data_IF_435445009173
#
_entry.id   IF_435445009173
#
_cell.length_a   1.000
_cell.length_b   1.000
_cell.length_c   1.000
_cell.angle_alpha   90.00
_cell.angle_beta   90.00
_cell.angle_gamma   90.00
#
_symmetry.space_group_name_H-M   'P 1'
#
loop_
_entity.id
_entity.type
_entity.pdbx_description
1 polymer ?
#
# COMPACT_ATOMS: atom_id res chain seq x y z
N UNK A 1 1.59 16.46 51.62
CA UNK A 1 1.16 16.43 50.38
C UNK A 1 2.73 15.81 49.58
N UNK A 2 2.98 14.79 49.39
CA UNK A 2 4.17 14.42 49.10
C UNK A 2 4.33 14.29 47.38
N UNK A 3 5.20 15.31 46.72
CA UNK A 3 5.33 15.30 45.25
C UNK A 3 6.41 13.66 44.56
N UNK A 4 5.78 12.68 44.16
CA UNK A 4 6.62 12.05 44.08
C UNK A 4 7.19 12.30 42.77
N UNK A 5 8.55 12.60 42.79
CA UNK A 5 9.56 12.83 41.72
C UNK A 5 9.73 11.45 41.41
N UNK A 6 9.94 11.30 40.03
CA UNK A 6 9.88 9.88 39.46
C UNK A 6 11.68 10.14 38.99
N UNK A 7 12.40 10.75 38.91
CA UNK A 7 13.73 11.20 38.51
C UNK A 7 14.36 12.43 39.06
N UNK A 8 15.67 12.88 39.58
CA UNK A 8 16.10 14.25 39.54
C UNK A 8 17.33 14.09 38.16
N UNK A 9 18.16 13.13 37.66
CA UNK A 9 18.85 13.30 36.84
C UNK A 9 18.98 12.49 35.44
N UNK A 10 18.76 12.71 34.53
CA UNK A 10 19.26 11.58 33.06
C UNK A 10 19.97 12.23 32.93
N UNK A 11 21.12 11.62 32.11
CA UNK A 11 22.42 11.87 31.57
C UNK A 11 22.30 11.01 30.00
N UNK A 12 22.29 11.73 29.36
CA UNK A 12 22.12 11.02 27.79
C UNK A 12 23.53 11.31 27.17
N UNK A 13 24.23 10.39 26.80
CA UNK A 13 25.43 9.62 26.23
C UNK A 13 25.20 9.09 25.17
N UNK A 14 26.64 9.72 24.12
CA UNK A 14 26.03 9.47 23.09
C UNK A 14 25.82 10.19 21.66
N UNK A 15 25.03 11.29 21.62
CA UNK A 15 24.09 12.24 20.75
C UNK A 15 25.41 12.06 20.09
N UNK A 16 25.17 12.75 18.77
CA UNK A 16 26.56 13.53 17.85
C UNK A 16 25.99 14.96 18.21
N UNK A 17 26.87 15.99 17.72
CA UNK A 17 27.14 17.31 17.76
C UNK A 17 26.40 18.16 17.53
N UNK A 18 25.05 17.60 17.12
CA UNK A 18 23.62 18.27 16.51
C UNK A 18 22.80 17.43 16.66
N UNK A 19 22.06 16.89 17.91
CA UNK A 19 20.78 15.73 18.21
C UNK A 19 19.70 16.28 16.87
N UNK A 20 19.20 15.79 16.61
CA UNK A 20 17.91 15.85 15.78
C UNK A 20 16.99 15.74 17.28
N UNK A 21 15.87 16.74 16.96
CA UNK A 21 14.52 16.53 17.68
C UNK A 21 14.12 15.23 17.53
N UNK A 22 13.81 14.52 19.09
CA UNK A 22 13.11 13.43 18.74
C UNK A 22 11.53 13.66 18.18
N UNK A 23 10.93 13.31 17.27
CA UNK A 23 9.60 13.60 16.92
C UNK A 23 8.99 12.91 17.82
N UNK A 24 7.72 13.43 18.07
CA UNK A 24 6.66 13.14 19.32
C UNK A 24 5.89 11.35 19.21
N UNK A 25 6.64 10.50 18.09
CA UNK A 25 5.87 9.48 17.52
C UNK A 25 6.52 7.94 18.28
N UNK A 26 7.40 7.97 18.90
CA UNK A 26 8.09 7.18 19.23
C UNK A 26 7.88 6.68 20.90
N UNK A 27 6.56 6.17 20.95
CA UNK A 27 6.23 5.54 22.43
C UNK A 27 6.52 4.04 22.34
N UNK A 28 6.97 3.63 21.43
CA UNK A 28 7.24 2.41 22.02
C UNK A 28 8.84 1.73 21.25
N UNK A 29 9.73 2.00 22.39
CA UNK A 29 11.16 1.66 22.41
C UNK A 29 11.37 0.60 21.73
N UNK A 30 11.16 0.29 21.07
CA UNK A 30 11.40 -1.06 20.05
C UNK A 30 11.84 -0.87 17.88
N UNK A 31 12.29 0.13 18.03
CA UNK A 31 13.31 -0.09 16.97
C UNK A 31 14.73 0.61 16.43
N UNK A 32 15.55 0.56 15.67
CA UNK A 32 16.33 1.25 15.59
C UNK A 32 16.12 1.74 14.09
N UNK A 33 16.52 2.92 13.90
CA UNK A 33 16.63 3.09 12.35
C UNK A 33 15.05 4.48 11.40
N UNK A 34 15.43 5.51 11.49
CA UNK A 34 14.85 6.85 10.63
C UNK A 34 14.44 5.94 9.51
N UNK A 35 13.06 5.23 9.14
CA UNK A 35 12.66 5.66 8.34
C UNK A 35 11.21 6.60 8.77
N UNK A 36 10.45 7.62 8.34
CA UNK A 36 9.47 7.94 8.91
C UNK A 36 8.28 6.44 8.75
N UNK A 37 7.36 6.25 9.35
CA UNK A 37 6.28 4.99 8.97
C UNK A 37 5.33 5.60 7.70
N UNK A 38 5.98 4.96 7.16
CA UNK A 38 5.01 5.08 5.92
C UNK A 38 3.57 5.46 6.25
N UNK A 39 3.17 6.15 5.24
CA UNK A 39 1.40 6.43 5.90
C UNK A 39 1.01 5.15 5.45
N UNK A 40 -0.11 4.13 5.91
CA UNK A 40 -0.52 3.03 4.85
C UNK A 40 -1.19 3.25 4.29
N UNK A 41 -1.41 1.90 3.41
CA UNK A 41 -2.22 2.47 2.15
C UNK A 41 -3.67 1.99 2.62
N UNK A 42 -4.42 2.74 2.45
CA UNK A 42 -6.20 2.58 2.38
C UNK A 42 -6.82 2.79 1.06
N UNK A 43 -6.54 2.52 -0.13
CA UNK A 43 -7.10 2.40 -1.21
C UNK A 43 -6.27 2.11 -2.23
N UNK A 44 -6.84 1.32 -3.24
CA UNK A 44 -5.65 0.41 -4.26
C UNK A 44 -7.03 0.54 -5.96
N UNK A 45 -6.27 0.84 -6.54
CA UNK A 45 -7.06 0.67 -8.15
C UNK A 45 -6.30 0.43 -9.20
N UNK A 46 -6.68 -0.15 -10.49
CA UNK A 46 -6.10 0.08 -11.71
C UNK A 46 -6.37 0.97 -12.64
N UNK A 47 -5.73 1.08 -13.63
CA UNK A 47 -6.05 1.99 -14.61
C UNK A 47 -5.22 2.10 -15.65
N UNK A 48 -5.99 2.03 -17.23
CA UNK A 48 -5.68 1.72 -18.50
C UNK A 48 -5.35 2.52 -18.89
N UNK A 49 -3.75 2.99 -18.91
CA UNK A 49 -2.90 3.99 -19.73
C UNK A 49 -3.12 4.51 -21.34
N UNK A 50 -3.08 2.75 -21.69
CA UNK A 50 -3.11 3.01 -22.94
C UNK A 50 -4.69 3.22 -23.73
N UNK A 51 -5.54 3.07 -22.83
CA UNK A 51 -6.58 4.21 -23.03
C UNK A 51 -7.52 5.37 -22.69
N UNK A 52 -6.04 6.45 -22.27
CA UNK A 52 -6.37 7.02 -22.15
C UNK A 52 -6.68 7.78 -19.89
N UNK A 53 -6.55 6.33 -19.36
CA UNK A 53 -7.01 6.89 -17.87
C UNK A 53 -5.68 7.74 -17.77
N UNK A 54 -6.15 8.10 -16.25
CA UNK A 54 -5.02 9.57 -15.54
C UNK A 54 -4.95 9.08 -14.25
N UNK A 55 -4.15 8.85 -13.58
CA UNK A 55 -3.91 8.75 -12.07
C UNK A 55 -5.16 9.29 -11.44
N UNK A 56 -5.86 8.91 -10.79
CA UNK A 56 -6.76 9.18 -9.60
C UNK A 56 -6.52 10.28 -9.12
N UNK A 57 -6.70 11.70 -8.25
CA UNK A 57 -6.63 12.71 -7.35
C UNK A 57 -6.37 11.62 -6.14
N UNK A 58 -5.26 12.25 -5.64
CA UNK A 58 -4.74 11.41 -4.34
C UNK A 58 -3.61 10.18 -4.53
N UNK A 59 -4.11 9.45 -5.58
CA UNK A 59 -3.30 8.06 -6.17
C UNK A 59 -1.83 8.34 -6.25
N UNK A 60 -1.20 7.65 -6.82
CA UNK A 60 0.33 7.39 -6.78
C UNK A 60 0.42 5.86 -7.77
N UNK A 61 0.92 6.47 -8.86
CA UNK A 61 0.99 5.10 -9.76
C UNK A 61 2.12 4.45 -9.98
N UNK A 62 2.21 3.17 -9.80
CA UNK A 62 3.42 2.10 -9.62
C UNK A 62 3.61 2.02 -11.29
N UNK A 63 4.43 3.02 -11.81
CA UNK A 63 4.48 2.91 -13.58
C UNK A 63 5.91 2.57 -13.65
N UNK A 64 6.42 1.98 -12.97
CA UNK A 64 8.15 1.61 -12.78
C UNK A 64 7.86 -0.02 -11.70
N UNK A 65 8.81 -0.64 -11.75
CA UNK A 65 8.98 -1.78 -10.82
C UNK A 65 10.63 -1.35 -10.32
N UNK A 66 10.98 -1.87 -8.80
CA UNK A 66 12.19 -1.33 -8.90
C UNK A 66 13.54 -1.58 -9.51
N UNK A 67 13.75 -2.31 -10.69
CA UNK A 67 14.50 -2.61 -11.37
C UNK A 67 14.75 -1.81 -12.52
N UNK A 68 13.94 -0.82 -12.37
CA UNK A 68 13.34 0.59 -13.61
C UNK A 68 13.19 -0.47 -14.75
N UNK A 69 12.24 -1.21 -14.57
CA UNK A 69 11.40 -1.88 -15.46
C UNK A 69 9.82 -1.35 -15.64
N UNK A 70 9.03 -1.25 -17.07
CA UNK A 70 7.67 -0.90 -17.07
C UNK A 70 7.05 -1.62 -16.41
N UNK A 71 6.04 -1.26 -14.74
CA UNK A 71 4.92 -2.11 -14.01
C UNK A 71 3.93 -2.37 -15.19
N UNK A 72 3.22 -2.01 -16.39
CA UNK A 72 2.46 -2.56 -16.49
C UNK A 72 1.97 -4.45 -16.47
N UNK A 73 1.17 -4.50 -16.09
CA UNK A 73 0.71 -6.22 -15.55
C UNK A 73 0.15 -6.64 -16.80
N UNK A 74 0.11 -6.34 -18.16
CA UNK A 74 -0.11 -7.15 -19.56
C UNK A 74 1.38 -7.22 -19.71
N UNK A 75 2.28 -6.61 -19.76
CA UNK A 75 3.70 -6.46 -20.11
C UNK A 75 4.13 -7.85 -20.95
N UNK A 76 4.57 -7.57 -22.26
CA UNK A 76 4.88 -8.93 -23.35
C UNK A 76 3.93 -9.04 -23.83
N UNK A 77 2.69 -8.53 -24.16
CA UNK A 77 1.86 -8.64 -25.39
C UNK A 77 1.38 -7.18 -26.12
N UNK A 78 1.60 -7.51 -27.63
CA UNK A 78 1.55 -6.12 -28.10
C UNK A 78 0.30 -5.65 -28.28
N UNK A 79 -0.64 -5.99 -28.45
CA UNK A 79 -2.24 -5.90 -28.43
C UNK A 79 -3.07 -5.69 -26.89
N UNK A 80 -2.63 -5.91 -26.29
CA UNK A 80 -2.65 -6.05 -24.73
C UNK A 80 -2.73 -4.49 -24.22
N UNK A 81 -3.68 -3.94 -23.54
CA UNK A 81 -4.22 -2.73 -22.95
C UNK A 81 -2.65 -2.72 -22.04
N UNK A 82 -2.32 -1.66 -21.80
CA UNK A 82 -1.27 -1.46 -20.55
C UNK A 82 -2.23 -0.93 -19.09
N UNK A 83 -1.72 -1.50 -18.59
CA UNK A 83 -2.89 -1.63 -17.04
C UNK A 83 -1.59 -1.14 -16.06
N UNK A 84 -1.87 -0.63 -15.28
CA UNK A 84 -1.05 -0.19 -14.23
C UNK A 84 -1.56 0.09 -12.60
N UNK A 85 -0.98 -0.38 -11.57
CA UNK A 85 -1.73 -0.49 -10.58
C UNK A 85 -1.07 1.10 -9.65
N UNK A 86 -2.46 1.72 -9.11
CA UNK A 86 -2.42 2.44 -8.22
C UNK A 86 -2.92 2.17 -6.61
N UNK A 87 -2.24 2.84 -5.84
CA UNK A 87 -2.50 3.32 -4.12
C UNK A 87 -2.43 4.84 -3.67
N UNK A 88 -4.02 4.59 -2.81
CA UNK A 88 -3.81 5.84 -2.10
C UNK A 88 -3.31 5.53 -0.84
N UNK A 89 -2.71 6.69 -0.14
CA UNK A 89 -1.94 6.57 1.32
C UNK A 89 -2.82 7.48 2.18
N UNK A 90 -3.50 7.11 3.27
CA UNK A 90 -4.28 8.10 3.97
C UNK A 90 -4.66 7.45 5.63
N UNK A 91 -4.83 8.04 6.45
CA UNK A 91 -5.49 8.35 7.89
C UNK A 91 -7.33 8.33 7.81
N UNK A 92 -7.65 8.59 6.74
CA UNK A 92 -8.89 9.04 6.30
C UNK A 92 -10.09 7.92 6.28
N UNK A 93 -9.42 6.98 6.89
CA UNK A 93 -10.66 5.32 6.71
C UNK A 93 -9.97 4.36 7.24
N UNK A 94 -10.19 3.56 7.92
CA UNK A 94 -9.45 1.61 7.94
C UNK A 94 -8.19 1.80 7.33
N UNK A 95 -7.14 1.20 6.86
CA UNK A 95 -5.91 0.44 6.33
C UNK A 95 -6.32 -0.56 5.25
N UNK A 96 -5.94 -0.87 4.36
CA UNK A 96 -5.89 -1.90 3.75
C UNK A 96 -4.91 -3.45 4.61
N UNK A 97 -5.62 -4.25 4.88
CA UNK A 97 -4.86 -5.25 5.52
C UNK A 97 -4.68 -6.43 4.58
N UNK A 98 -4.77 -6.69 3.68
CA UNK A 98 -4.58 -7.54 2.58
C UNK A 98 -4.73 -7.29 0.99
N UNK A 99 -4.00 -7.59 0.42
CA UNK A 99 -4.10 -7.35 -1.54
C UNK A 99 -3.97 -8.86 -2.15
N UNK A 100 -4.65 -8.95 -2.58
CA UNK A 100 -4.88 -10.16 -3.35
C UNK A 100 -4.90 -10.30 -4.81
N UNK A 101 -5.14 -11.26 -5.67
CA UNK A 101 -5.67 -11.79 -6.96
C UNK A 101 -6.55 -12.69 -6.76
N UNK A 102 -7.43 -12.39 -7.64
CA UNK A 102 -8.69 -12.91 -7.87
C UNK A 102 -8.68 -13.69 -9.20
N UNK A 103 -8.67 -15.11 -9.47
CA UNK A 103 -8.58 -15.57 -10.91
C UNK A 103 -10.60 -16.04 -10.72
N UNK A 104 -11.56 -15.52 -11.23
CA UNK A 104 -12.52 -15.58 -11.77
C UNK A 104 -13.09 -16.68 -12.64
N UNK A 105 -13.66 -17.52 -11.39
CA UNK A 105 -14.44 -18.82 -11.93
C UNK A 105 -13.08 -20.13 -11.11
N UNK A 106 -11.99 -19.33 -10.65
CA UNK A 106 -11.20 -20.49 -10.05
C UNK A 106 -11.60 -20.80 -8.59
N UNK A 107 -11.59 -19.28 -7.99
CA UNK A 107 -11.11 -19.16 -6.93
C UNK A 107 -12.36 -18.38 -5.89
N UNK A 108 -13.40 -18.67 -4.64
CA UNK A 108 -13.91 -17.82 -4.17
C UNK A 108 -13.78 -17.05 -3.56
N UNK A 109 -14.21 -15.66 -3.72
CA UNK A 109 -13.70 -14.45 -3.03
C UNK A 109 -13.83 -14.68 -1.07
N UNK A 110 -13.07 -14.39 -0.49
CA UNK A 110 -13.46 -14.22 0.97
C UNK A 110 -14.66 -13.38 1.31
N UNK A 111 -15.46 -13.45 2.16
CA UNK A 111 -16.64 -12.79 2.39
C UNK A 111 -16.22 -11.17 3.31
N UNK A 112 -15.13 -11.27 3.45
CA UNK A 112 -14.60 -9.61 3.81
C UNK A 112 -13.64 -9.48 3.06
N UNK A 113 -13.41 -9.70 1.62
CA UNK A 113 -12.74 -9.13 0.40
C UNK A 113 -13.53 -8.53 -0.34
N UNK A 114 -13.00 -7.29 -0.79
CA UNK A 114 -13.64 -6.80 -2.08
C UNK A 114 -12.85 -6.67 -3.68
N UNK A 115 -13.13 -6.63 -4.37
CA UNK A 115 -12.73 -7.09 -5.34
C UNK A 115 -12.74 -5.53 -6.33
N UNK A 116 -12.03 -5.07 -6.78
CA UNK A 116 -11.52 -4.13 -8.42
C UNK A 116 -12.22 -4.68 -9.18
N UNK A 117 -13.69 -4.39 -9.25
CA UNK A 117 -13.70 -4.52 -10.57
C UNK A 117 -13.51 -3.68 -11.99
N UNK A 118 -13.94 -2.22 -11.57
CA UNK A 118 -13.72 -1.64 -12.32
C UNK A 118 -12.49 -0.20 -12.32
N UNK A 119 -12.30 -0.01 -12.87
CA UNK A 119 -11.51 1.34 -13.32
C UNK A 119 -12.35 2.84 -12.63
N UNK A 120 -11.48 3.37 -12.41
CA UNK A 120 -12.22 4.92 -12.35
C UNK A 120 -13.56 5.54 -13.37
N UNK A 121 -12.83 4.73 -14.53
CA UNK A 121 -13.50 5.58 -15.49
C UNK A 121 -14.41 5.00 -15.66
N UNK A 122 -14.79 3.75 -15.28
CA UNK A 122 -15.74 2.89 -15.31
C UNK A 122 -15.90 1.27 -16.21
N UNK A 123 -14.16 1.44 -16.62
CA UNK A 123 -14.11 0.16 -17.65
C UNK A 123 -13.97 -0.89 -16.75
N UNK A 124 -13.80 -2.51 -17.16
CA UNK A 124 -13.10 -3.37 -16.69
C UNK A 124 -12.24 -3.30 -16.13
N UNK A 125 -12.07 -3.84 -14.62
CA UNK A 125 -10.27 -3.41 -13.98
C UNK A 125 -10.10 -5.15 -14.39
N UNK A 126 -9.71 -5.98 -15.70
CA UNK A 126 -9.09 -7.05 -15.58
C UNK A 126 -8.59 -6.86 -16.15
N UNK A 127 -7.17 -7.21 -15.40
CA UNK A 127 -5.81 -7.69 -15.23
C UNK A 127 -5.12 -8.58 -16.32
N UNK A 128 -6.04 -9.29 -16.96
CA UNK A 128 -5.25 -10.34 -17.94
C UNK A 128 -6.06 -10.19 -19.39
N UNK A 129 -5.10 -10.53 -20.00
CA UNK A 129 -5.19 -10.42 -21.16
C UNK A 129 -5.69 -11.75 -22.31
N UNK A 130 -6.21 -12.55 -21.81
CA UNK A 130 -6.82 -13.90 -22.30
C UNK A 130 -8.28 -13.79 -22.06
N UNK A 131 -8.66 -15.26 -22.16
CA UNK A 131 -10.20 -14.96 -22.44
C UNK A 131 -10.84 -15.37 -20.87
N UNK A 132 -9.76 -15.79 -19.63
CA UNK A 132 -9.68 -15.45 -18.35
C UNK A 132 -10.15 -14.77 -17.50
N UNK A 133 -10.79 -14.05 -16.48
CA UNK A 133 -10.35 -13.06 -16.06
C UNK A 133 -9.80 -13.41 -14.67
N UNK A 134 -9.24 -12.07 -14.70
CA UNK A 134 -7.86 -11.59 -13.22
C UNK A 134 -8.49 -10.11 -12.60
N UNK A 135 -8.58 -10.20 -11.15
CA UNK A 135 -9.18 -9.24 -10.94
C UNK A 135 -8.11 -8.69 -9.30
N UNK A 136 -7.95 -7.62 -8.94
CA UNK A 136 -7.04 -7.25 -7.89
C UNK A 136 -8.04 -7.57 -7.26
N UNK A 137 -7.58 -7.83 -5.34
CA UNK A 137 -8.95 -7.19 -4.25
C UNK A 137 -8.31 -7.14 -3.26
N UNK A 138 -9.02 -7.03 -2.12
CA UNK A 138 -8.66 -6.29 -1.34
C UNK A 138 -9.51 -6.60 0.17
N UNK A 139 -8.66 -6.48 1.12
CA UNK A 139 -9.49 -6.37 2.71
C UNK A 139 -9.23 -5.36 3.35
N UNK A 140 -10.20 -4.41 3.66
CA UNK A 140 -9.86 -3.09 4.50
C UNK A 140 -10.20 -4.00 6.27
N UNK A 141 -9.31 -2.97 7.19
CA UNK A 141 -9.23 -3.67 8.46
C UNK A 141 -10.71 -2.84 9.17
N UNK A 142 -11.27 -3.84 9.99
CA UNK A 142 -12.60 -3.11 10.58
C UNK A 142 -12.22 -1.71 11.61
N UNK A 143 -13.16 -1.05 11.53
CA UNK A 143 -13.11 0.44 12.06
C UNK A 143 -12.26 0.38 14.01
N UNK A 144 -13.02 -1.19 14.26
CA UNK A 144 -12.53 -1.62 15.67
C UNK A 144 -10.80 -2.12 15.77
N UNK A 145 -10.10 -2.65 14.81
CA UNK A 145 -9.03 -2.59 14.98
C UNK A 145 -8.22 -2.24 15.70
N UNK A 146 -7.46 -3.50 16.30
CA UNK A 146 -7.10 -3.47 17.44
C UNK A 146 -5.44 -2.20 16.47
N UNK A 147 -4.66 -2.04 17.48
CA UNK A 147 -3.62 -0.31 17.35
C UNK A 147 -2.55 -1.28 16.72
N UNK A 148 -1.89 -2.23 17.02
CA UNK A 148 -1.31 -2.94 16.48
C UNK A 148 -1.21 -4.11 15.21
N UNK A 149 -2.44 -4.09 14.79
CA UNK A 149 -2.63 -4.29 13.52
C UNK A 149 -1.72 -4.62 12.69
N UNK A 150 -1.46 -5.63 12.12
CA UNK A 150 -0.33 -5.09 10.63
C UNK A 150 -1.48 -4.63 9.30
N UNK A 151 -0.76 -3.95 8.77
CA UNK A 151 -1.65 -3.34 7.30
C UNK A 151 -0.32 -3.23 6.29
N UNK A 152 -1.25 -2.97 5.33
CA UNK A 152 -0.13 -3.10 3.89
C UNK A 152 0.25 -1.57 3.83
N UNK A 153 1.70 -1.36 4.00
CA UNK A 153 2.54 -0.07 3.91
C UNK A 153 3.31 -0.15 2.40
N UNK A 154 3.34 -0.86 1.79
CA UNK A 154 3.69 -0.81 0.84
C UNK A 154 3.26 -1.85 -0.56
N UNK A 155 3.92 -1.25 -1.90
CA UNK A 155 3.12 -2.35 -2.79
C UNK A 155 4.30 -1.68 -3.72
N UNK A 156 4.58 -3.24 -4.51
CA UNK A 156 5.59 -2.99 -5.60
C UNK A 156 5.83 -4.18 -6.81
N UNK A 157 5.47 -3.63 -8.33
CA UNK A 157 5.48 -4.73 -8.85
C UNK A 157 6.78 -5.64 -9.49
N UNK A 158 6.95 -6.86 -8.77
CA UNK A 158 8.14 -7.60 -9.54
C UNK A 158 8.08 -8.12 -10.89
N UNK A 159 8.69 -7.97 -11.91
CA UNK A 159 9.09 -9.08 -13.06
C UNK A 159 9.41 -10.47 -12.65
N UNK A 160 8.75 -11.48 -12.63
CA UNK A 160 9.35 -12.60 -11.64
C UNK A 160 10.29 -13.48 -12.70
N UNK A 161 10.75 -13.08 -14.14
CA UNK A 161 11.85 -13.29 -15.04
C UNK A 161 12.81 -12.72 -14.81
N UNK A 162 13.08 -11.78 -14.07
CA UNK A 162 13.89 -10.47 -13.79
C UNK A 162 14.80 -10.76 -12.16
#
# INVERSE_FOLDING_TARGET
MDDKRVADYFVVAGLPDNPSKLDEFSRDGISPKTTHPLVPITDITVIIRSQGEIVPKGYTCIEYTPFNFTADLNHGSLRSPNIYFCYKRGRDKPPLVDVGVLYDGKEKVMADSEVVLTTPSGRSANVNNSGSKTFITYRRAAENAPCNQLVVTDICVILANK
#
